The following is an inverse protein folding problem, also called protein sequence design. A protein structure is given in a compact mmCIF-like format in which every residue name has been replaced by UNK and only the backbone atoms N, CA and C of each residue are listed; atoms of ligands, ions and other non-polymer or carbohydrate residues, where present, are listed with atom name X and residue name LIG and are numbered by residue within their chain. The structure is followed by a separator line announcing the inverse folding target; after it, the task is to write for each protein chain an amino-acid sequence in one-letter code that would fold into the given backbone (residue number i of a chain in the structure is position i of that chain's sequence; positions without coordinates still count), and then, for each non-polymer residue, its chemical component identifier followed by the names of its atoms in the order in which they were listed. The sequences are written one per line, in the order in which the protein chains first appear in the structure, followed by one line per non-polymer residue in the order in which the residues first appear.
data_IF_040248335595
#
_entry.id   IF_040248335595
#
_cell.length_a   1.000
_cell.length_b   1.000
_cell.length_c   1.000
_cell.angle_alpha   90.00
_cell.angle_beta   90.00
_cell.angle_gamma   90.00
#
_symmetry.space_group_name_H-M   'P 1'
#
loop_
_entity.id
_entity.type
_entity.pdbx_description
1 polymer ?
2 polymer ?
#
# COMPACT_ATOMS: atom_id res chain seq x y z
N UNK A 3 9.67 -2.51 -17.34
CA UNK A 3 9.97 -1.91 -16.01
C UNK A 3 10.87 -2.82 -15.17
N UNK A 4 11.77 -2.20 -14.41
CA UNK A 4 12.68 -2.95 -13.55
C UNK A 4 12.07 -3.18 -12.18
N UNK A 5 11.44 -2.16 -11.64
CA UNK A 5 10.82 -2.26 -10.32
C UNK A 5 9.38 -2.75 -10.42
N UNK A 6 9.06 -3.81 -9.69
CA UNK A 6 7.72 -4.37 -9.72
C UNK A 6 7.16 -4.49 -8.31
N UNK A 7 5.88 -4.15 -8.16
CA UNK A 7 5.24 -4.23 -6.86
C UNK A 7 4.09 -5.25 -6.90
N UNK A 8 4.05 -6.14 -5.91
CA UNK A 8 3.00 -7.16 -5.85
C UNK A 8 2.03 -6.87 -4.73
N UNK A 9 0.73 -6.93 -5.03
CA UNK A 9 -0.29 -6.64 -4.04
C UNK A 9 -0.58 -7.85 -3.15
N UNK A 10 -0.64 -7.59 -1.84
CA UNK A 10 -0.96 -8.63 -0.89
C UNK A 10 -2.38 -8.44 -0.43
N UNK A 11 -3.10 -9.55 -0.33
CA UNK A 11 -4.49 -9.49 0.08
C UNK A 11 -4.62 -9.80 1.57
N UNK A 12 -5.75 -9.38 2.14
CA UNK A 12 -6.01 -9.58 3.55
C UNK A 12 -5.96 -11.05 3.92
N UNK A 13 -6.22 -11.93 2.96
CA UNK A 13 -6.18 -13.37 3.22
C UNK A 13 -4.74 -13.88 3.22
N UNK A 14 -3.83 -13.05 2.71
CA UNK A 14 -2.42 -13.44 2.67
C UNK A 14 -2.05 -14.06 1.32
N UNK A 15 -2.86 -13.81 0.29
CA UNK A 15 -2.57 -14.32 -1.04
C UNK A 15 -2.32 -13.16 -1.99
N UNK A 16 -1.28 -13.29 -2.81
CA UNK A 16 -0.93 -12.24 -3.75
C UNK A 16 -1.89 -12.24 -4.95
N UNK A 17 -2.24 -11.05 -5.41
CA UNK A 17 -3.15 -10.92 -6.54
C UNK A 17 -2.53 -10.11 -7.69
N UNK A 18 -3.11 -8.98 -8.07
CA UNK A 18 -2.58 -8.13 -9.18
C UNK A 18 -1.29 -7.41 -8.82
N UNK A 19 -0.44 -7.21 -9.81
CA UNK A 19 0.82 -6.53 -9.58
C UNK A 19 0.82 -5.13 -10.18
N UNK A 20 1.56 -4.23 -9.57
CA UNK A 20 1.65 -2.84 -10.02
C UNK A 20 3.10 -2.51 -10.38
N UNK A 21 3.40 -2.29 -11.64
CA UNK A 21 4.79 -1.95 -12.07
C UNK A 21 5.12 -0.49 -11.77
N UNK A 22 6.19 -0.25 -11.01
CA UNK A 22 6.56 1.12 -10.67
C UNK A 22 7.27 1.79 -11.84
N UNK A 23 6.63 1.75 -13.01
CA UNK A 23 7.21 2.37 -14.19
C UNK A 23 7.38 3.87 -13.97
N UNK A 24 6.36 4.50 -13.37
CA UNK A 24 6.42 5.93 -13.10
C UNK A 24 7.47 6.19 -12.02
N UNK A 25 8.13 7.34 -12.10
CA UNK A 25 9.18 7.69 -11.14
C UNK A 25 8.62 7.93 -9.74
N UNK A 26 7.31 8.15 -9.64
CA UNK A 26 6.70 8.39 -8.33
C UNK A 26 5.46 7.52 -8.12
N UNK A 27 5.38 6.90 -6.95
CA UNK A 27 4.24 6.07 -6.61
C UNK A 27 3.60 6.57 -5.32
N UNK A 28 2.36 7.03 -5.40
CA UNK A 28 1.68 7.55 -4.22
C UNK A 28 0.47 6.69 -3.84
N UNK A 29 0.47 6.24 -2.57
CA UNK A 29 -0.62 5.40 -2.05
C UNK A 29 -1.51 6.24 -1.14
N UNK A 30 -2.82 6.01 -1.21
CA UNK A 30 -3.74 6.75 -0.35
C UNK A 30 -5.16 6.81 -0.92
N UNK A 31 -6.03 7.57 -0.28
CA UNK A 31 -7.40 7.69 -0.76
C UNK A 31 -7.49 8.67 -1.91
N UNK A 32 -6.57 9.64 -1.96
CA UNK A 32 -6.60 10.65 -3.01
C UNK A 32 -6.57 9.98 -4.38
N UNK A 33 -7.37 10.49 -5.30
CA UNK A 33 -7.42 9.93 -6.64
C UNK A 33 -6.07 10.15 -7.34
N UNK A 34 -5.51 11.33 -7.13
CA UNK A 34 -4.21 11.66 -7.72
C UNK A 34 -3.17 10.60 -7.37
N UNK A 35 -3.52 9.77 -6.40
CA UNK A 35 -2.62 8.71 -5.96
C UNK A 35 -2.48 7.61 -7.01
N UNK A 36 -1.25 7.14 -7.19
CA UNK A 36 -0.98 6.09 -8.17
C UNK A 36 -1.76 4.83 -7.79
N UNK A 37 -1.90 4.60 -6.50
CA UNK A 37 -2.67 3.47 -6.01
C UNK A 37 -3.69 3.98 -5.01
N UNK A 38 -4.96 3.71 -5.28
CA UNK A 38 -6.02 4.19 -4.40
C UNK A 38 -6.71 3.04 -3.68
N UNK A 39 -6.96 3.24 -2.39
CA UNK A 39 -7.63 2.23 -1.59
C UNK A 39 -8.92 2.81 -1.03
N UNK A 40 -10.04 2.09 -1.18
CA UNK A 40 -11.33 2.61 -0.70
C UNK A 40 -11.55 2.39 0.79
N UNK A 41 -10.51 2.53 1.59
CA UNK A 41 -10.65 2.36 3.03
C UNK A 41 -10.68 3.72 3.75
N UNK A 42 -11.62 3.93 4.64
CA UNK A 42 -11.74 5.22 5.40
C UNK A 42 -10.60 5.45 6.40
N UNK A 43 -9.81 4.41 6.65
CA UNK A 43 -8.71 4.54 7.60
C UNK A 43 -7.39 4.85 6.87
N UNK A 44 -7.48 5.02 5.56
CA UNK A 44 -6.29 5.32 4.75
C UNK A 44 -6.14 6.82 4.54
N UNK A 45 -4.93 7.32 4.74
CA UNK A 45 -4.64 8.75 4.57
C UNK A 45 -4.69 9.14 3.09
N UNK A 46 -4.75 10.45 2.83
CA UNK A 46 -4.82 10.93 1.45
C UNK A 46 -3.57 10.56 0.66
N UNK A 47 -2.41 10.64 1.30
CA UNK A 47 -1.15 10.31 0.63
C UNK A 47 -0.51 9.07 1.25
N UNK A 48 -0.98 8.69 2.44
CA UNK A 48 -0.44 7.53 3.16
C UNK A 48 1.05 7.30 2.94
N UNK A 49 1.42 6.81 1.76
CA UNK A 49 2.82 6.55 1.46
C UNK A 49 3.22 7.10 0.10
N UNK A 50 4.42 7.67 0.05
CA UNK A 50 4.92 8.23 -1.20
C UNK A 50 6.31 7.69 -1.52
N UNK A 51 6.50 7.22 -2.74
CA UNK A 51 7.79 6.69 -3.18
C UNK A 51 8.40 7.56 -4.25
N UNK A 52 9.68 7.87 -4.08
CA UNK A 52 10.41 8.68 -5.05
C UNK A 52 11.57 7.86 -5.61
N UNK A 53 11.62 7.69 -6.93
CA UNK A 53 12.67 6.89 -7.52
C UNK A 53 13.72 7.74 -8.23
N UNK A 54 14.94 7.67 -7.71
CA UNK A 54 16.06 8.42 -8.26
C UNK A 54 17.10 7.47 -8.86
N UNK A 55 17.74 7.89 -9.94
CA UNK A 55 18.73 7.05 -10.59
C UNK A 55 19.58 6.35 -9.52
N UNK A 56 19.75 7.04 -8.41
CA UNK A 56 20.52 6.51 -7.30
C UNK A 56 19.84 5.26 -6.74
N UNK A 57 18.70 5.46 -6.11
CA UNK A 57 17.95 4.35 -5.51
C UNK A 57 16.47 4.72 -5.36
N UNK A 58 15.71 3.89 -4.64
CA UNK A 58 14.30 4.15 -4.42
C UNK A 58 14.08 4.53 -2.95
N UNK A 59 13.44 5.68 -2.72
CA UNK A 59 13.20 6.15 -1.36
C UNK A 59 11.72 6.22 -1.03
N UNK A 60 11.35 5.64 0.11
CA UNK A 60 9.96 5.62 0.55
C UNK A 60 9.71 6.66 1.62
N UNK A 61 8.72 7.52 1.40
CA UNK A 61 8.40 8.57 2.35
C UNK A 61 7.07 8.29 3.04
N UNK A 62 7.03 8.51 4.35
CA UNK A 62 5.83 8.28 5.13
C UNK A 62 5.02 9.56 5.34
N UNK A 63 3.91 9.70 4.61
CA UNK A 63 3.06 10.88 4.74
C UNK A 63 1.89 10.60 5.68
N UNK A 64 1.76 9.35 6.08
CA UNK A 64 0.68 8.96 6.98
C UNK A 64 1.00 9.39 8.39
N UNK A 65 0.43 10.51 8.82
CA UNK A 65 0.68 10.98 10.17
C UNK A 65 -0.33 10.34 11.12
N UNK A 66 -1.40 9.81 10.55
CA UNK A 66 -2.43 9.15 11.35
C UNK A 66 -2.11 7.67 11.54
N UNK A 67 -1.68 7.04 10.45
CA UNK A 67 -1.35 5.63 10.46
C UNK A 67 -0.03 5.39 9.72
N UNK A 68 1.08 5.42 10.41
CA UNK A 68 2.42 5.24 9.77
C UNK A 68 2.54 3.94 8.99
N UNK A 69 3.29 4.01 7.89
CA UNK A 69 3.51 2.84 7.05
C UNK A 69 4.58 1.94 7.68
N UNK A 70 4.32 0.65 7.65
CA UNK A 70 5.26 -0.30 8.22
C UNK A 70 6.08 -0.99 7.13
N UNK A 71 7.35 -1.21 7.40
CA UNK A 71 8.24 -1.87 6.46
C UNK A 71 9.02 -2.96 7.18
N UNK A 72 9.11 -4.14 6.59
CA UNK A 72 9.82 -5.23 7.22
C UNK A 72 9.32 -5.41 8.65
N UNK A 73 8.05 -5.13 8.86
CA UNK A 73 7.43 -5.27 10.17
C UNK A 73 7.84 -4.14 11.11
N UNK A 74 8.12 -2.96 10.58
CA UNK A 74 8.52 -1.83 11.42
C UNK A 74 8.08 -0.51 10.83
N UNK A 75 7.69 0.41 11.71
CA UNK A 75 7.24 1.74 11.27
C UNK A 75 8.39 2.57 10.71
N UNK A 76 8.10 3.37 9.68
CA UNK A 76 9.12 4.22 9.07
C UNK A 76 8.78 5.69 9.30
N UNK A 77 8.88 6.12 10.56
CA UNK A 77 8.58 7.50 10.90
C UNK A 77 9.37 8.45 10.02
N UNK A 78 10.53 8.00 9.55
CA UNK A 78 11.37 8.84 8.70
C UNK A 78 11.59 8.16 7.35
N UNK A 79 12.16 8.87 6.38
CA UNK A 79 12.43 8.30 5.03
C UNK A 79 13.36 7.09 5.08
N UNK A 80 13.11 6.11 4.21
CA UNK A 80 13.95 4.91 4.17
C UNK A 80 14.20 4.45 2.73
N UNK A 81 15.44 4.04 2.45
CA UNK A 81 15.78 3.57 1.11
C UNK A 81 15.22 2.17 0.89
N UNK A 82 14.55 1.96 -0.24
CA UNK A 82 13.98 0.66 -0.54
C UNK A 82 15.02 -0.31 -1.05
N UNK A 83 14.91 -1.54 -0.60
CA UNK A 83 15.84 -2.59 -0.98
C UNK A 83 15.07 -3.80 -1.51
N UNK A 84 15.64 -4.47 -2.50
CA UNK A 84 14.99 -5.64 -3.07
C UNK A 84 14.66 -6.64 -1.98
N UNK A 85 13.37 -6.91 -1.80
CA UNK A 85 12.95 -7.86 -0.77
C UNK A 85 12.20 -7.15 0.36
N UNK A 86 12.31 -5.82 0.40
CA UNK A 86 11.63 -5.05 1.43
C UNK A 86 10.14 -4.95 1.13
N UNK A 87 9.33 -5.20 2.15
CA UNK A 87 7.88 -5.16 1.97
C UNK A 87 7.25 -4.00 2.71
N UNK A 88 6.36 -3.29 2.03
CA UNK A 88 5.65 -2.18 2.65
C UNK A 88 4.34 -2.71 3.19
N UNK A 89 4.04 -2.42 4.45
CA UNK A 89 2.83 -2.93 5.06
C UNK A 89 1.89 -1.82 5.48
N UNK A 90 0.66 -1.92 4.99
CA UNK A 90 -0.38 -0.97 5.32
C UNK A 90 -1.49 -1.70 6.07
N UNK A 91 -1.81 -1.24 7.26
CA UNK A 91 -2.84 -1.88 8.08
C UNK A 91 -2.87 -3.40 7.86
N UNK A 92 -3.84 -3.86 7.06
CA UNK A 92 -3.99 -5.29 6.77
C UNK A 92 -3.51 -5.62 5.35
N UNK A 93 -2.95 -4.65 4.67
CA UNK A 93 -2.49 -4.83 3.29
C UNK A 93 -1.03 -4.46 3.16
N UNK A 94 -0.28 -5.21 2.36
CA UNK A 94 1.14 -4.92 2.18
C UNK A 94 1.54 -5.09 0.72
N UNK A 95 2.62 -4.43 0.33
CA UNK A 95 3.10 -4.52 -1.05
C UNK A 95 4.56 -4.96 -1.09
N UNK A 96 4.85 -6.09 -1.74
CA UNK A 96 6.23 -6.58 -1.83
C UNK A 96 6.99 -5.83 -2.92
N UNK A 97 8.14 -5.27 -2.56
CA UNK A 97 8.95 -4.53 -3.52
C UNK A 97 9.98 -5.44 -4.17
N UNK A 98 9.99 -5.46 -5.51
CA UNK A 98 10.94 -6.29 -6.24
C UNK A 98 11.78 -5.43 -7.16
N UNK A 99 13.09 -5.56 -7.06
CA UNK A 99 13.97 -4.78 -7.90
C UNK A 99 14.51 -5.63 -9.04
N UNK A 100 14.09 -5.31 -10.25
CA UNK A 100 14.52 -6.03 -11.43
C UNK A 100 14.46 -7.54 -11.19
N UNK B 3 -16.64 7.01 2.11
CA UNK B 3 -16.01 8.17 2.72
C UNK B 3 -15.24 8.95 1.66
N UNK B 4 -15.42 10.28 1.64
CA UNK B 4 -14.76 11.12 0.67
C UNK B 4 -13.25 11.13 0.85
N UNK B 6 -11.58 13.28 0.81
CA UNK B 6 -11.29 14.59 1.39
C UNK B 6 -11.97 14.73 2.74
N UNK B 7 -12.15 13.61 3.45
CA UNK B 7 -12.80 13.64 4.75
C UNK B 7 -11.81 13.31 5.87
N UNK B 8 -12.28 12.75 6.97
CA UNK B 8 -11.42 12.41 8.14
C UNK B 8 -10.60 11.14 7.93
N UNK B 10 -9.44 8.44 10.53
CA UNK B 10 -9.33 7.82 11.87
C UNK B 10 -8.25 6.74 11.93
N UNK B 11 -7.45 6.80 12.98
CA UNK B 11 -6.37 5.84 13.18
C UNK B 11 -6.95 4.43 13.23
N UNK B 12 -6.22 3.47 12.67
CA UNK B 12 -6.68 2.08 12.68
C UNK B 12 -6.57 1.53 14.10
N UNK B 14 -7.94 -1.69 17.20
CA UNK B 14 -8.22 -3.15 17.38
C UNK B 14 -9.59 -3.56 16.84
N UNK B 15 -10.54 -2.62 16.85
CA UNK B 15 -11.86 -2.90 16.33
C UNK B 15 -11.79 -3.06 14.81
N UNK B 16 -11.11 -2.10 14.17
CA UNK B 16 -10.97 -2.11 12.71
C UNK B 16 -10.28 -3.39 12.24
N UNK B 17 -9.18 -3.77 12.89
CA UNK B 17 -8.46 -4.97 12.48
C UNK B 17 -9.30 -6.23 12.65
N UNK B 18 -10.04 -6.32 13.75
CA UNK B 18 -10.88 -7.50 14.00
C UNK B 18 -11.98 -7.62 12.96
N UNK B 19 -12.57 -6.48 12.59
CA UNK B 19 -13.64 -6.50 11.59
C UNK B 19 -13.11 -7.03 10.26
N UNK B 20 -11.90 -6.60 9.89
CA UNK B 20 -11.31 -7.05 8.63
C UNK B 20 -11.07 -8.54 8.65
N UNK B 21 -10.57 -9.06 9.76
CA UNK B 21 -10.33 -10.49 9.87
C UNK B 21 -11.64 -11.25 9.77
N UNK B 22 -12.67 -10.72 10.42
CA UNK B 22 -13.98 -11.34 10.36
C UNK B 22 -14.50 -11.26 8.93
N UNK B 23 -14.33 -10.08 8.33
CA UNK B 23 -14.77 -9.84 6.97
C UNK B 23 -14.12 -10.82 6.01
N UNK B 24 -12.84 -11.10 6.20
CA UNK B 24 -12.15 -12.05 5.34
C UNK B 24 -12.80 -13.42 5.46
N UNK B 25 -13.12 -13.80 6.70
CA UNK B 25 -13.78 -15.08 6.95
C UNK B 25 -15.15 -15.10 6.28
N UNK B 26 -15.79 -13.93 6.26
CA UNK B 26 -17.10 -13.78 5.66
C UNK B 26 -16.98 -13.67 4.14
N UNK B 27 -15.76 -13.49 3.68
CA UNK B 27 -15.50 -13.40 2.24
C UNK B 27 -14.94 -14.72 1.73
N UNK B 28 -14.62 -14.77 0.45
CA UNK B 28 -14.07 -15.97 -0.15
C UNK B 28 -13.24 -15.60 -1.38
N UNK B 29 -12.94 -16.58 -2.21
CA UNK B 29 -12.14 -16.33 -3.40
C UNK B 29 -12.65 -15.08 -4.11
N UNK B 30 -13.84 -14.64 -3.74
CA UNK B 30 -14.43 -13.45 -4.35
C UNK B 30 -13.59 -12.22 -4.00
N UNK B 31 -12.68 -12.39 -3.05
CA UNK B 31 -11.81 -11.29 -2.64
C UNK B 31 -11.20 -10.63 -3.88
N UNK B 32 -10.92 -11.46 -4.90
CA UNK B 32 -10.31 -10.98 -6.16
C UNK B 32 -10.51 -9.48 -6.33
N UNK B 33 -11.69 -8.99 -6.00
CA UNK B 33 -11.98 -7.57 -6.10
C UNK B 33 -11.87 -6.96 -4.70
N UNK B 34 -10.66 -7.05 -4.14
CA UNK B 34 -10.38 -6.57 -2.78
C UNK B 34 -10.86 -5.13 -2.56
N UNK B 35 -9.92 -4.22 -2.36
CA UNK B 35 -10.24 -2.82 -2.13
C UNK B 35 -9.11 -1.92 -2.61
N UNK B 36 -8.30 -2.44 -3.52
CA UNK B 36 -7.18 -1.69 -4.03
C UNK B 36 -7.44 -1.39 -5.51
N UNK B 37 -7.20 -0.14 -5.91
CA UNK B 37 -7.42 0.27 -7.29
C UNK B 37 -6.13 0.84 -7.88
N UNK B 38 -5.78 0.40 -9.09
CA UNK B 38 -4.56 0.86 -9.72
C UNK B 38 -4.85 2.01 -10.68
N UNK B 39 -4.23 3.15 -10.41
CA UNK B 39 -4.41 4.33 -11.24
C UNK B 39 -3.78 4.13 -12.61
N UNK B 40 -2.57 3.60 -12.63
CA UNK B 40 -1.86 3.36 -13.89
C UNK B 40 -2.07 1.93 -14.35
N UNK B 41 -1.89 1.70 -15.62
CA UNK B 41 -2.04 0.33 -16.22
C UNK B 41 -1.08 -0.68 -15.62
N UNK B 42 -1.50 -1.94 -15.60
CA UNK B 42 -0.65 -2.99 -15.03
C UNK B 42 -0.36 -4.08 -16.06
#
# INVERSE_FOLDING_TARGET
MWPTRRLVTIKRSGVDGPHFPLSLSTCLFGRGIECDIRIQLPVVSKQHCKIEIHEQEAILHNFSSTNPTQVNGSVIDEPVRLKHGDVITIIDRSFRYENESLQNGRKSTEFPRKIREQEP
KTVDXQGPXPVCXPTFLERRKSQVAELNDDDKDDEIVFKQPISC
#
